data_IF_354280260122
#
_entry.id   IF_354280260122
#
_cell.length_a   1.000
_cell.length_b   1.000
_cell.length_c   1.000
_cell.angle_alpha   90.00
_cell.angle_beta   90.00
_cell.angle_gamma   90.00
#
_symmetry.space_group_name_H-M   'P 1'
#
loop_
_entity.id
_entity.type
_entity.pdbx_description
1 polymer ?
#
# COMPACT_ATOMS: atom_id res chain seq x y z
N UNK A 1 -9.64 -54.62 -23.87
CA UNK A 1 -8.17 -53.76 -23.44
C UNK A 1 -8.96 -52.76 -22.84
N UNK A 2 -8.01 -52.67 -21.64
CA UNK A 2 -7.78 -52.09 -20.46
C UNK A 2 -7.86 -50.37 -21.19
N UNK A 3 -7.78 -49.14 -20.37
CA UNK A 3 -7.49 -48.23 -19.99
C UNK A 3 -8.73 -47.57 -18.80
N UNK A 4 -7.59 -47.69 -17.65
CA UNK A 4 -8.64 -46.90 -16.21
C UNK A 4 -8.52 -45.64 -16.19
N UNK A 5 -9.71 -45.06 -16.24
CA UNK A 5 -9.65 -43.71 -15.72
C UNK A 5 -9.50 -43.48 -14.07
N UNK A 6 -8.81 -42.54 -13.43
CA UNK A 6 -9.19 -42.60 -12.03
C UNK A 6 -10.20 -41.90 -11.66
N UNK A 7 -11.32 -42.47 -10.96
CA UNK A 7 -12.34 -42.43 -10.40
C UNK A 7 -12.23 -40.85 -9.34
N UNK A 8 -12.25 -39.58 -9.75
CA UNK A 8 -12.58 -38.09 -8.96
C UNK A 8 -13.59 -38.78 -8.27
N UNK A 9 -13.32 -39.11 -7.05
CA UNK A 9 -14.45 -39.08 -5.76
C UNK A 9 -14.84 -37.70 -5.39
N UNK A 10 -16.04 -36.85 -6.01
CA UNK A 10 -16.34 -35.36 -5.76
C UNK A 10 -16.91 -35.78 -3.86
N UNK A 11 -16.15 -35.54 -2.92
CA UNK A 11 -16.77 -35.64 -1.49
C UNK A 11 -17.84 -34.87 -1.86
N UNK A 12 -18.98 -35.22 -2.26
CA UNK A 12 -20.29 -34.54 -1.64
C UNK A 12 -21.37 -34.91 -0.11
N UNK A 13 -20.31 -34.25 1.01
CA UNK A 13 -20.61 -34.57 2.03
C UNK A 13 -20.20 -34.17 3.19
N UNK A 14 -20.34 -32.57 2.95
CA UNK A 14 -19.93 -31.86 4.70
C UNK A 14 -21.75 -31.75 5.39
N UNK A 15 -20.87 -33.07 6.16
CA UNK A 15 -21.91 -33.55 7.29
C UNK A 15 -21.09 -33.40 8.59
N UNK A 16 -21.26 -32.72 9.30
CA UNK A 16 -20.34 -32.23 10.84
C UNK A 16 -19.10 -32.68 10.96
N UNK A 17 -18.69 -32.12 10.61
CA UNK A 17 -16.87 -31.77 10.78
C UNK A 17 -17.20 -30.74 12.10
N UNK A 18 -16.67 -31.40 13.39
CA UNK A 18 -17.47 -30.91 14.63
C UNK A 18 -16.67 -29.36 15.18
N UNK A 19 -17.62 -28.88 15.39
CA UNK A 19 -17.24 -27.20 15.63
C UNK A 19 -15.26 -27.28 16.62
N UNK A 20 -15.96 -27.87 17.51
CA UNK A 20 -14.81 -28.29 18.15
C UNK A 20 -13.36 -28.87 17.71
N UNK A 21 -13.51 -29.44 16.65
CA UNK A 21 -12.06 -29.74 16.02
C UNK A 21 -11.33 -28.37 15.18
N UNK A 22 -12.15 -27.73 14.75
CA UNK A 22 -12.02 -26.21 14.11
C UNK A 22 -11.17 -25.76 15.03
N UNK A 23 -12.34 -25.73 16.06
CA UNK A 23 -11.92 -24.22 17.38
C UNK A 23 -10.81 -24.70 17.92
N UNK A 24 -10.57 -26.04 18.12
CA UNK A 24 -9.03 -26.89 18.78
C UNK A 24 -8.01 -26.49 17.42
N UNK A 25 -8.22 -26.91 16.32
CA UNK A 25 -7.48 -26.04 15.65
C UNK A 25 -6.91 -24.86 15.43
N UNK A 26 -7.67 -23.73 15.80
CA UNK A 26 -7.61 -22.24 15.98
C UNK A 26 -6.88 -21.95 17.09
N UNK A 27 -7.12 -22.99 18.56
CA UNK A 27 -6.58 -22.41 19.96
C UNK A 27 -5.11 -22.83 19.61
N UNK A 28 -4.95 -23.99 19.01
CA UNK A 28 -3.54 -24.29 18.53
C UNK A 28 -3.22 -23.55 17.54
N UNK A 29 -3.06 -22.64 16.87
CA UNK A 29 -2.83 -21.89 15.77
C UNK A 29 -2.36 -20.73 16.53
N UNK A 30 -3.28 -20.17 17.57
CA UNK A 30 -3.20 -19.21 18.25
C UNK A 30 -1.87 -19.00 19.40
N UNK A 31 -1.97 -20.52 19.41
CA UNK A 31 -1.22 -20.79 20.69
C UNK A 31 0.51 -20.97 19.92
N UNK A 32 0.66 -21.02 18.92
CA UNK A 32 1.58 -21.35 17.79
C UNK A 32 2.43 -19.78 17.81
N UNK A 33 1.36 -19.14 17.19
CA UNK A 33 1.14 -18.14 16.53
C UNK A 33 2.02 -17.15 18.19
N UNK A 34 1.64 -17.58 18.88
CA UNK A 34 2.30 -16.72 20.46
C UNK A 34 3.23 -17.18 20.68
N UNK A 35 3.44 -18.60 20.61
CA UNK A 35 4.95 -19.20 20.91
C UNK A 35 5.80 -18.81 19.62
N UNK A 36 5.83 -18.92 18.43
CA UNK A 36 6.50 -18.17 17.53
C UNK A 36 6.71 -16.57 17.63
N UNK A 37 6.04 -15.84 17.86
CA UNK A 37 6.52 -13.96 18.59
C UNK A 37 6.74 -13.68 19.59
N UNK A 38 6.59 -15.25 20.66
CA UNK A 38 7.67 -14.81 22.00
C UNK A 38 9.36 -15.51 21.44
N UNK A 39 9.55 -16.11 20.55
CA UNK A 39 10.64 -17.04 20.02
C UNK A 39 11.22 -16.17 19.07
N UNK A 40 10.45 -15.55 18.30
CA UNK A 40 11.23 -14.36 17.46
C UNK A 40 11.18 -12.74 18.48
N UNK A 41 10.55 -12.42 19.09
CA UNK A 41 10.98 -11.08 20.49
C UNK A 41 12.38 -11.80 21.00
N UNK A 42 12.66 -12.48 21.50
CA UNK A 42 13.52 -13.50 22.53
C UNK A 42 14.66 -13.88 21.75
N UNK A 43 14.67 -13.53 20.25
CA UNK A 43 15.78 -14.15 19.27
C UNK A 43 16.72 -12.43 19.49
N UNK A 44 15.77 -11.75 18.87
CA UNK A 44 16.10 -10.53 18.68
C UNK A 44 16.88 -9.53 19.87
N UNK A 45 15.71 -10.08 21.32
CA UNK A 45 16.18 -9.27 22.88
C UNK A 45 17.14 -9.75 22.84
N UNK A 46 18.43 -11.07 22.19
CA UNK A 46 19.02 -11.42 23.02
C UNK A 46 20.62 -11.82 22.26
N UNK A 47 20.50 -10.66 20.79
CA UNK A 47 21.62 -10.52 20.22
C UNK A 47 22.56 -9.11 20.47
N UNK A 48 23.91 -9.46 21.07
CA UNK A 48 24.42 -8.36 21.31
C UNK A 48 25.13 -7.83 20.55
N UNK A 49 24.94 -7.69 18.82
CA UNK A 49 25.15 -7.32 17.58
C UNK A 49 24.29 -6.14 16.96
N UNK A 50 22.48 -6.56 17.54
CA UNK A 50 22.05 -5.82 17.38
C UNK A 50 21.29 -4.48 18.57
N UNK A 51 21.36 -3.10 17.86
CA UNK A 51 21.51 -3.01 18.62
C UNK A 51 19.34 -2.32 18.39
N UNK A 52 19.04 -2.32 19.68
CA UNK A 52 17.45 -2.06 19.57
C UNK A 52 16.97 -0.64 19.24
N UNK A 53 16.59 0.02 18.31
CA UNK A 53 15.84 1.34 18.43
C UNK A 53 15.08 2.00 19.32
N UNK A 54 14.88 2.84 19.93
CA UNK A 54 13.89 3.14 21.06
C UNK A 54 13.59 4.67 20.69
N UNK A 55 11.98 4.85 21.17
CA UNK A 55 11.43 6.04 20.84
C UNK A 55 10.89 6.65 21.75
N UNK A 56 10.53 7.94 21.80
CA UNK A 56 9.76 8.74 23.10
C UNK A 56 8.30 8.45 22.91
N UNK A 57 7.33 8.02 23.57
CA UNK A 57 6.40 7.84 23.59
C UNK A 57 5.62 9.45 24.19
N UNK A 58 4.94 10.15 23.27
CA UNK A 58 4.06 11.43 23.55
C UNK A 58 2.93 11.57 23.73
N UNK A 59 2.48 12.01 24.74
CA UNK A 59 0.50 12.32 24.95
C UNK A 59 0.62 14.05 23.97
N UNK A 60 -0.56 13.73 23.69
CA UNK A 60 -1.21 15.36 23.26
C UNK A 60 -2.60 16.05 23.97
N UNK A 61 -2.14 15.78 25.43
CA UNK A 61 -2.75 16.50 26.25
C UNK A 61 -2.31 18.02 26.79
N UNK A 62 -1.14 18.33 26.36
CA UNK A 62 0.10 19.65 26.44
C UNK A 62 0.36 20.08 25.27
N UNK A 63 0.43 21.29 24.61
CA UNK A 63 0.78 22.15 23.59
C UNK A 63 2.55 21.81 23.57
N UNK A 64 2.95 21.52 25.02
CA UNK A 64 4.60 21.02 24.89
C UNK A 64 4.82 19.72 25.11
N UNK A 65 6.00 19.41 24.61
CA UNK A 65 6.24 17.67 24.45
C UNK A 65 6.61 17.19 25.78
N UNK A 66 5.64 16.26 26.22
CA UNK A 66 5.40 15.63 27.33
C UNK A 66 5.73 14.20 27.42
N UNK A 67 6.69 13.85 27.42
CA UNK A 67 7.63 12.31 26.97
C UNK A 67 6.81 11.41 28.44
N UNK A 68 6.38 10.51 27.85
CA UNK A 68 5.51 9.84 29.11
C UNK A 68 6.18 8.54 29.82
N UNK A 69 6.50 7.74 27.80
CA UNK A 69 7.32 6.57 28.42
C UNK A 69 8.04 6.53 27.42
N UNK A 70 9.12 4.99 27.39
CA UNK A 70 9.97 5.11 26.32
C UNK A 70 9.51 3.55 25.62
N UNK A 71 9.20 3.49 24.34
CA UNK A 71 9.18 2.54 23.85
C UNK A 71 10.29 1.69 22.66
N UNK A 72 10.45 0.47 22.78
CA UNK A 72 11.49 -0.20 22.10
C UNK A 72 11.18 -0.98 20.87
N UNK A 73 11.55 -0.31 19.63
CA UNK A 73 11.22 -0.76 18.47
C UNK A 73 11.91 -1.31 17.66
N UNK A 74 11.16 -2.60 16.68
CA UNK A 74 11.87 -3.48 15.77
C UNK A 74 12.88 -3.20 14.81
N UNK A 75 14.39 -3.69 15.45
CA UNK A 75 15.42 -3.47 14.44
C UNK A 75 15.45 -3.61 13.04
N UNK A 76 14.61 -4.91 12.96
CA UNK A 76 14.02 -5.21 11.41
C UNK A 76 13.32 -4.48 10.96
N UNK A 77 12.52 -3.81 11.18
CA UNK A 77 11.83 -2.46 10.79
C UNK A 77 12.06 -1.32 10.90
N UNK A 78 12.78 -0.99 11.66
CA UNK A 78 12.90 0.89 11.85
C UNK A 78 14.61 0.95 11.80
N UNK A 79 15.72 -0.30 11.67
CA UNK A 79 16.90 -0.19 11.89
C UNK A 79 17.46 -0.50 10.52
N UNK A 80 16.28 -0.91 9.64
CA UNK A 80 17.03 -1.25 8.12
C UNK A 80 18.18 -0.32 7.20
N UNK A 81 18.89 -0.87 6.62
CA UNK A 81 19.24 -0.60 5.57
C UNK A 81 18.79 0.83 4.72
N UNK A 82 19.28 2.20 4.96
CA UNK A 82 18.28 2.98 4.15
C UNK A 82 18.22 3.24 2.59
N UNK A 83 17.43 2.09 1.98
CA UNK A 83 17.68 1.73 0.61
C UNK A 83 16.77 2.77 -0.25
N UNK A 84 17.33 3.60 -1.20
CA UNK A 84 16.49 4.55 -1.44
C UNK A 84 16.19 3.99 -3.15
N UNK A 85 17.16 3.40 -3.79
CA UNK A 85 16.23 2.48 -4.89
C UNK A 85 15.03 2.20 -4.38
N UNK A 86 14.61 1.06 -3.14
CA UNK A 86 13.60 0.42 -2.88
C UNK A 86 12.29 1.17 -2.50
N UNK A 87 12.55 2.43 -2.22
CA UNK A 87 11.84 3.18 -1.64
C UNK A 87 11.12 4.50 -3.40
N UNK A 88 12.34 4.73 -4.01
CA UNK A 88 11.85 5.20 -5.23
C UNK A 88 10.82 3.96 -5.87
N UNK A 89 11.34 2.99 -6.04
CA UNK A 89 10.41 1.97 -6.98
C UNK A 89 8.98 1.81 -6.31
N UNK A 90 8.84 2.07 -5.10
CA UNK A 90 7.43 1.82 -4.45
C UNK A 90 6.90 3.02 -5.01
N UNK A 91 7.42 4.14 -4.59
CA UNK A 91 6.46 6.12 -5.10
C UNK A 91 6.18 5.44 -6.39
N UNK A 92 7.02 5.28 -7.29
CA UNK A 92 7.03 4.95 -8.76
C UNK A 92 5.75 4.25 -9.31
N UNK A 93 5.87 2.57 -8.59
CA UNK A 93 5.12 2.11 -8.55
C UNK A 93 3.25 2.31 -8.18
N UNK A 94 3.31 2.90 -7.06
CA UNK A 94 2.36 3.97 -6.59
C UNK A 94 1.26 4.88 -7.72
N UNK A 95 2.48 5.45 -7.94
CA UNK A 95 2.34 6.22 -9.08
C UNK A 95 1.63 5.69 -10.38
N UNK A 96 2.29 4.75 -10.79
CA UNK A 96 1.85 4.01 -12.25
C UNK A 96 0.77 3.70 -11.96
N UNK A 97 0.34 2.42 -11.20
CA UNK A 97 -0.19 1.17 -11.32
C UNK A 97 -1.92 1.78 -11.24
N UNK A 98 -1.96 3.22 -10.99
CA UNK A 98 -3.39 3.07 -10.81
C UNK A 98 -3.91 4.00 -12.59
N UNK A 99 -2.80 4.60 -12.77
CA UNK A 99 -2.73 5.37 -13.98
C UNK A 99 -3.55 4.74 -15.40
N UNK A 100 -4.67 5.61 -15.84
CA UNK A 100 -5.41 4.89 -17.13
C UNK A 100 -5.38 5.83 -18.39
N UNK A 101 -4.48 5.68 -19.05
CA UNK A 101 -4.68 6.65 -20.19
C UNK A 101 -5.59 6.53 -21.63
N UNK A 102 -6.49 7.47 -21.60
CA UNK A 102 -7.92 7.63 -22.13
C UNK A 102 -7.81 8.21 -23.10
N UNK A 103 -6.91 9.29 -23.89
CA UNK A 103 -6.41 9.50 -24.88
C UNK A 103 -6.03 8.85 -25.74
N UNK A 104 -7.10 8.74 -27.23
CA UNK A 104 -6.94 8.29 -28.37
C UNK A 104 -6.94 9.18 -29.71
N UNK A 105 -5.66 9.01 -30.69
CA UNK A 105 -5.51 9.63 -32.00
C UNK A 105 -5.98 9.05 -32.87
N UNK A 106 -6.93 9.14 -33.45
CA UNK A 106 -7.58 8.51 -34.91
C UNK A 106 -6.15 8.31 -35.86
N UNK A 107 -6.17 7.07 -36.28
CA UNK A 107 -5.78 6.44 -37.49
C UNK A 107 -6.38 6.91 -38.39
N UNK A 108 -5.28 6.91 -39.81
CA UNK A 108 -6.35 6.67 -40.87
C UNK A 108 -7.41 6.08 -41.58
N UNK A 109 -7.32 4.63 -40.51
CA UNK A 109 -8.47 3.86 -40.84
C UNK A 109 -9.98 4.27 -39.91
N UNK A 110 -9.84 4.73 -39.04
CA UNK A 110 -10.86 5.47 -37.89
C UNK A 110 -11.35 6.85 -38.06
N UNK A 111 -10.75 7.32 -39.41
CA UNK A 111 -11.00 8.74 -39.50
C UNK A 111 -11.77 8.92 -40.41
N UNK A 112 -13.00 9.73 -40.97
CA UNK A 112 -14.46 9.14 -41.51
C UNK A 112 -13.88 9.80 -43.14
N UNK A 113 -14.18 8.59 -43.58
CA UNK A 113 -14.04 8.97 -45.51
C UNK A 113 -12.72 8.27 -45.41
N UNK A 114 -12.15 8.67 -46.75
CA UNK A 114 -10.80 8.30 -47.70
C UNK A 114 -10.84 7.13 -48.05
N UNK A 115 -12.24 6.47 -48.43
CA UNK A 115 -12.36 4.89 -48.95
C UNK A 115 -12.23 5.49 -50.74
N UNK A 116 -12.24 6.45 -50.79
CA UNK A 116 -12.16 6.82 -52.52
C UNK A 116 -10.61 7.38 -52.67
N UNK A 117 -10.05 6.68 -53.92
CA UNK A 117 -8.48 7.69 -54.72
C UNK A 117 -8.86 8.74 -54.78
N UNK A 118 -7.86 9.84 -54.47
CA UNK A 118 -8.51 11.05 -54.34
C UNK A 118 -8.46 11.67 -56.30
N UNK A 119 -7.25 11.05 -57.37
CA UNK A 119 -6.83 10.85 -58.47
C UNK A 119 -6.31 9.81 -59.21
N UNK A 120 -6.76 9.63 -60.03
CA UNK A 120 -6.24 8.79 -60.68
C UNK A 120 -4.23 8.39 -60.63
N UNK A 121 -3.70 7.38 -61.10
CA UNK A 121 -2.17 7.24 -60.31
C UNK A 121 -1.22 7.97 -61.46
N UNK A 122 -1.63 8.36 -62.85
CA UNK A 122 -1.21 8.62 -63.97
C UNK A 122 -1.69 9.72 -64.48
N UNK A 123 -0.59 10.66 -65.78
CA UNK A 123 -1.46 11.57 -66.00
C UNK A 123 -2.16 12.73 -65.42
N UNK A 124 -1.80 13.01 -64.09
CA UNK A 124 -2.64 13.71 -63.80
C UNK A 124 -1.25 15.06 -63.00
N UNK A 125 0.41 15.04 -62.67
CA UNK A 125 1.48 15.42 -62.80
C UNK A 125 1.57 15.63 -61.39
N UNK A 126 0.90 15.28 -60.30
CA UNK A 126 0.88 15.28 -58.96
C UNK A 126 1.09 13.69 -58.55
N UNK A 127 1.84 13.90 -57.28
CA UNK A 127 1.99 13.03 -56.50
C UNK A 127 1.32 11.90 -56.23
N UNK A 128 1.69 10.56 -56.10
CA UNK A 128 1.08 9.25 -56.02
C UNK A 128 0.28 9.18 -54.81
N UNK A 129 -1.14 9.07 -54.93
CA UNK A 129 -2.01 8.97 -53.80
C UNK A 129 -2.64 8.19 -53.17
N UNK A 130 -3.38 7.73 -52.13
CA UNK A 130 -4.17 6.79 -52.35
C UNK A 130 -5.28 6.98 -51.28
N UNK A 131 -5.25 7.69 -50.05
CA UNK A 131 -6.30 8.57 -49.59
C UNK A 131 -5.90 9.75 -49.03
N UNK A 132 -7.07 10.59 -49.24
CA UNK A 132 -6.80 12.11 -48.34
C UNK A 132 -6.41 11.62 -46.81
N UNK A 133 -7.31 10.69 -46.19
CA UNK A 133 -6.84 10.73 -44.67
C UNK A 133 -5.40 10.06 -44.17
N UNK A 134 -4.19 9.72 -45.19
CA UNK A 134 -2.85 9.69 -44.78
C UNK A 134 -2.46 10.74 -44.08
N UNK A 135 -1.69 10.30 -43.55
CA UNK A 135 -0.96 11.39 -42.29
C UNK A 135 -0.50 12.86 -42.75
N UNK A 136 0.40 12.82 -44.12
CA UNK A 136 0.72 13.39 -44.75
C UNK A 136 0.30 14.82 -44.96
N UNK A 137 -1.62 14.52 -45.10
CA UNK A 137 -2.50 15.13 -45.81
C UNK A 137 -3.63 16.06 -44.26
N UNK A 138 -4.12 17.40 -44.79
CA UNK A 138 -4.39 18.03 -43.52
C UNK A 138 -6.04 16.92 -43.00
N UNK A 139 -5.81 17.43 -42.16
CA UNK A 139 -7.15 16.69 -41.34
C UNK A 139 -7.05 14.57 -41.85
N UNK A 140 -5.64 14.17 -42.02
CA UNK A 140 -5.54 12.72 -42.19
C UNK A 140 -5.12 12.38 -40.82
N UNK A 141 -4.78 10.96 -40.57
CA UNK A 141 -4.64 10.51 -39.15
C UNK A 141 -3.40 10.23 -39.31
N UNK A 142 -2.94 10.09 -37.72
CA UNK A 142 -2.35 10.12 -36.87
C UNK A 142 -1.39 8.61 -37.42
N UNK A 143 -0.28 8.60 -37.60
CA UNK A 143 0.60 6.99 -38.07
C UNK A 143 0.90 7.06 -36.77
N UNK A 144 1.90 7.08 -35.48
CA UNK A 144 2.64 6.77 -34.25
C UNK A 144 1.75 7.57 -33.69
N UNK A 145 0.11 7.86 -33.47
CA UNK A 145 -0.48 8.41 -32.70
C UNK A 145 -0.58 7.76 -31.42
N UNK A 146 -1.26 8.40 -30.33
CA UNK A 146 -1.29 8.07 -28.72
C UNK A 146 -2.78 6.72 -29.02
N UNK A 147 -2.43 5.56 -28.64
CA UNK A 147 -3.96 4.31 -28.89
C UNK A 147 -4.19 4.47 -27.34
N UNK A 148 -5.27 4.93 -27.05
CA UNK A 148 -6.08 4.61 -25.85
C UNK A 148 -6.77 3.69 -26.41
N UNK A 149 -7.69 3.11 -24.99
CA UNK A 149 -7.46 3.06 -23.61
C UNK A 149 -6.46 2.14 -23.06
N UNK A 150 -5.07 2.83 -22.77
CA UNK A 150 -4.35 2.19 -22.40
C UNK A 150 -3.93 2.19 -20.51
N UNK A 151 -3.25 0.92 -19.90
CA UNK A 151 -3.35 0.69 -19.21
C UNK A 151 -1.66 0.91 -18.44
N UNK A 152 -1.10 1.63 -17.25
CA UNK A 152 0.13 0.91 -16.81
C UNK A 152 0.54 0.03 -15.48
N UNK A 153 -0.98 -0.41 -15.79
CA UNK A 153 -0.62 -1.30 -14.03
C UNK A 153 0.96 -2.69 -14.96
N UNK A 154 1.17 -2.36 -13.71
CA UNK A 154 2.16 -4.34 -12.87
C UNK A 154 2.36 -4.01 -11.73
N UNK A 155 2.13 -4.91 -11.51
CA UNK A 155 2.70 -5.56 -9.85
C UNK A 155 4.14 -5.74 -9.15
N UNK A 156 4.58 -4.33 -8.42
CA UNK A 156 5.57 -4.95 -7.49
C UNK A 156 5.47 -6.20 -6.57
N UNK A 157 6.80 -6.81 -6.84
CA UNK A 157 6.90 -8.15 -5.62
C UNK A 157 6.76 -7.62 -4.37
N UNK A 158 5.85 -8.21 -3.76
CA UNK A 158 5.60 -7.71 -2.15
C UNK A 158 6.82 -7.61 -1.29
N UNK A 159 8.02 -8.46 -1.09
CA UNK A 159 8.90 -8.41 -0.48
C UNK A 159 9.67 -7.35 -0.70
N UNK A 160 9.62 -6.43 -2.17
CA UNK A 160 10.08 -5.05 -2.48
C UNK A 160 9.37 -4.04 -1.69
N UNK A 161 8.34 -4.12 -1.89
CA UNK A 161 7.37 -3.33 -1.64
C UNK A 161 7.20 -3.65 0.37
N UNK A 162 7.26 -4.03 1.19
CA UNK A 162 7.53 -4.17 2.41
C UNK A 162 8.88 -3.71 2.50
N UNK A 163 10.13 -4.41 1.95
CA UNK A 163 11.00 -3.47 2.30
C UNK A 163 11.11 -1.98 1.86
N UNK A 164 10.75 -1.83 1.23
CA UNK A 164 10.92 -0.29 0.80
C UNK A 164 9.53 0.71 1.67
N UNK A 165 8.96 0.01 2.55
CA UNK A 165 7.84 0.65 3.48
C UNK A 165 9.15 0.32 5.19
N UNK A 166 9.65 -0.62 5.40
CA UNK A 166 10.53 -0.63 6.41
C UNK A 166 11.40 0.49 6.49
N UNK A 167 12.18 0.72 4.82
CA UNK A 167 13.17 1.88 4.82
C UNK A 167 12.42 3.45 4.74
N UNK A 168 10.81 3.61 4.55
CA UNK A 168 10.47 4.75 4.83
C UNK A 168 10.34 4.87 6.36
N UNK A 169 9.91 3.79 7.29
CA UNK A 169 10.20 3.97 8.66
C UNK A 169 11.44 4.23 9.15
N UNK A 170 12.49 3.62 8.44
CA UNK A 170 13.77 3.48 8.91
C UNK A 170 13.85 4.93 9.08
N UNK A 171 13.84 5.85 7.97
CA UNK A 171 14.65 6.75 7.33
C UNK A 171 13.53 8.08 8.39
N UNK A 172 12.15 8.24 8.69
CA UNK A 172 11.50 9.08 9.72
C UNK A 172 12.42 9.12 10.61
N UNK A 173 12.35 7.73 11.34
CA UNK A 173 12.86 7.23 12.56
C UNK A 173 14.21 8.14 13.05
N UNK A 174 15.05 8.08 11.16
CA UNK A 174 17.15 8.63 12.11
C UNK A 174 16.56 9.71 11.66
N UNK A 175 15.74 10.34 11.00
CA UNK A 175 15.78 11.70 10.62
C UNK A 175 15.28 12.76 11.76
N UNK A 176 14.58 11.68 13.03
CA UNK A 176 13.33 12.07 14.25
C UNK A 176 12.12 12.99 13.51
N UNK A 177 12.07 12.29 12.80
CA UNK A 177 10.41 12.29 12.05
C UNK A 177 9.21 11.97 12.17
N UNK A 178 9.91 10.64 13.28
CA UNK A 178 8.37 9.49 13.76
C UNK A 178 8.20 9.84 15.03
N UNK A 179 7.07 10.10 15.54
CA UNK A 179 6.59 10.92 16.58
C UNK A 179 5.80 9.37 16.99
N UNK A 180 5.70 9.13 18.10
CA UNK A 180 5.06 8.38 18.49
C UNK A 180 3.93 8.77 19.82
N UNK A 181 2.86 7.77 19.73
CA UNK A 181 1.91 9.07 20.53
C UNK A 181 1.46 7.96 21.21
N UNK A 182 0.97 7.77 22.37
CA UNK A 182 0.03 7.00 23.27
C UNK A 182 -1.20 6.99 22.56
N UNK A 183 -2.31 7.58 22.74
CA UNK A 183 -3.54 7.79 23.03
C UNK A 183 -3.89 9.50 21.97
N UNK A 184 -4.47 9.27 20.70
CA UNK A 184 -5.07 10.08 20.15
C UNK A 184 -6.42 11.23 20.82
N UNK A 185 -6.81 10.32 21.69
CA UNK A 185 -7.97 10.36 22.68
C UNK A 185 -8.07 11.56 23.99
N UNK A 186 -6.61 11.89 23.97
CA UNK A 186 -5.91 12.59 25.05
C UNK A 186 -6.39 14.14 24.23
N UNK A 187 -6.48 14.14 23.27
CA UNK A 187 -6.50 15.30 22.52
C UNK A 187 -7.23 16.52 23.85
N UNK A 188 -6.97 17.56 23.98
CA UNK A 188 -8.33 18.09 24.49
C UNK A 188 -9.05 19.00 24.17
N UNK A 189 -8.75 20.12 22.58
CA UNK A 189 -9.60 20.60 22.34
C UNK A 189 -9.63 20.71 20.88
N UNK A 190 -10.70 20.65 20.02
CA UNK A 190 -11.13 20.36 18.39
C UNK A 190 -10.85 21.69 17.70
N UNK A 191 -9.90 23.23 18.23
CA UNK A 191 -9.68 24.07 17.94
C UNK A 191 -8.52 23.89 16.37
N UNK A 192 -8.76 24.16 15.74
CA UNK A 192 -7.20 24.22 14.55
C UNK A 192 -6.26 24.36 14.67
N UNK A 193 -6.48 25.79 15.57
CA UNK A 193 -5.43 26.95 16.00
C UNK A 193 -4.42 25.93 16.99
N UNK A 194 -5.18 25.19 17.81
CA UNK A 194 -4.58 24.25 18.90
C UNK A 194 -3.61 23.41 18.27
N UNK A 195 -3.92 22.65 17.03
CA UNK A 195 -3.12 21.79 16.11
C UNK A 195 -1.85 22.74 15.40
N UNK A 196 -2.56 23.98 15.04
CA UNK A 196 -1.04 24.67 14.67
C UNK A 196 -0.12 24.87 15.79
N UNK A 197 -0.62 25.39 17.21
CA UNK A 197 0.44 25.63 18.28
C UNK A 197 1.42 24.19 18.46
N UNK A 198 0.43 23.32 18.67
CA UNK A 198 1.02 21.86 18.91
C UNK A 198 2.30 21.69 17.84
N UNK A 199 2.02 21.67 16.70
CA UNK A 199 3.07 21.41 15.56
C UNK A 199 4.24 22.55 15.35
N UNK A 200 4.04 24.00 15.89
CA UNK A 200 4.88 24.91 16.33
C UNK A 200 5.99 24.41 17.56
N UNK A 201 5.11 24.33 18.30
CA UNK A 201 6.21 24.13 19.53
C UNK A 201 6.65 22.35 19.95
N UNK A 202 6.25 21.70 18.93
CA UNK A 202 6.85 20.25 18.91
C UNK A 202 7.72 20.06 17.65
N UNK A 203 7.49 21.35 16.55
CA UNK A 203 8.81 21.29 15.48
C UNK A 203 8.04 19.83 14.81
N UNK A 204 6.93 20.03 14.55
CA UNK A 204 6.76 18.76 13.24
C UNK A 204 6.49 18.86 11.81
N UNK A 205 7.38 20.20 11.85
CA UNK A 205 6.90 20.94 10.38
C UNK A 205 5.87 21.47 9.82
N UNK A 206 5.80 21.57 8.37
CA UNK A 206 5.12 21.86 7.65
C UNK A 206 3.90 20.73 7.45
N UNK A 207 3.85 19.87 7.26
CA UNK A 207 2.63 18.11 7.46
C UNK A 207 3.01 17.12 8.03
N UNK A 208 2.21 16.73 8.45
CA UNK A 208 1.94 15.87 9.44
C UNK A 208 0.64 14.38 9.16
N UNK A 209 1.48 13.74 9.24
CA UNK A 209 0.13 12.32 9.10
C UNK A 209 0.16 11.45 10.22
N UNK A 210 -1.20 11.65 10.50
CA UNK A 210 -1.52 10.80 11.70
C UNK A 210 -2.35 9.49 11.81
N UNK A 211 -1.67 8.64 12.05
CA UNK A 211 -1.45 7.13 11.64
C UNK A 211 -2.44 6.12 12.81
N UNK A 212 -3.62 5.49 12.90
CA UNK A 212 -4.53 5.25 13.73
C UNK A 212 -4.72 3.65 13.47
N UNK A 213 -4.78 2.68 14.72
CA UNK A 213 -4.81 1.44 14.52
C UNK A 213 -6.20 1.09 13.83
N UNK A 214 -7.54 1.47 13.96
CA UNK A 214 -8.53 1.19 13.09
C UNK A 214 -9.36 2.93 12.88
N UNK A 215 -9.98 2.80 11.49
CA UNK A 215 -10.89 3.76 10.72
C UNK A 215 -11.60 4.86 11.84
N UNK A 216 -11.58 4.34 13.14
CA UNK A 216 -12.67 5.10 13.92
C UNK A 216 -11.39 5.39 15.41
N UNK A 217 -11.74 7.21 14.60
CA UNK A 217 -10.58 8.36 15.63
C UNK A 217 -11.15 9.15 16.48
N UNK A 218 -10.88 9.90 17.36
CA UNK A 218 -11.33 10.69 18.01
C UNK A 218 -11.86 11.64 17.59
N UNK A 219 -12.84 12.15 17.98
CA UNK A 219 -13.99 13.21 17.03
C UNK A 219 -13.11 14.68 17.16
N UNK A 220 -12.45 14.93 18.37
CA UNK A 220 -11.92 16.02 18.43
C UNK A 220 -10.24 16.18 17.52
N UNK A 221 -9.54 14.98 17.32
CA UNK A 221 -8.72 14.89 16.59
C UNK A 221 -9.16 15.19 14.57
N UNK A 222 -10.60 14.82 14.36
CA UNK A 222 -10.99 14.51 13.15
C UNK A 222 -11.45 15.97 12.99
N UNK A 223 -12.51 16.54 14.26
CA UNK A 223 -12.64 18.21 13.69
C UNK A 223 -11.08 19.21 13.73
N UNK A 224 -10.27 18.88 14.46
CA UNK A 224 -9.23 20.08 14.55
C UNK A 224 -8.65 19.90 13.36
N UNK A 225 -8.27 18.80 12.57
CA UNK A 225 -7.55 18.34 11.37
C UNK A 225 -8.25 18.74 10.01
N UNK A 226 -9.66 18.21 9.83
CA UNK A 226 -10.04 18.25 8.96
C UNK A 226 -10.12 19.73 7.73
N UNK A 227 -10.21 21.04 8.73
CA UNK A 227 -10.00 22.50 8.48
C UNK A 227 -8.56 22.31 7.56
N UNK A 228 -7.88 22.07 8.56
CA UNK A 228 -5.85 21.80 7.55
C UNK A 228 -5.35 20.68 6.71
N UNK A 229 -5.37 21.53 5.62
CA UNK A 229 -5.42 20.47 4.16
C UNK A 229 -3.83 19.45 4.58
N UNK A 230 -2.78 20.46 5.48
CA UNK A 230 -0.93 19.54 5.16
C UNK A 230 -1.24 18.84 5.83
N UNK A 231 -2.29 18.30 7.12
CA UNK A 231 -2.74 17.53 8.52
C UNK A 231 -3.78 16.17 8.03
N UNK A 232 -2.76 14.95 7.97
CA UNK A 232 -4.18 13.63 7.14
C UNK A 232 -3.60 13.17 8.30
N UNK A 233 -5.50 12.30 8.50
CA UNK A 233 -5.22 11.04 9.32
C UNK A 233 -5.78 9.75 8.16
N UNK A 234 -4.78 8.78 9.05
CA UNK A 234 -5.14 7.70 7.59
C UNK A 234 -5.21 6.41 8.75
N UNK A 235 -5.51 5.30 9.06
CA UNK A 235 -5.89 4.33 9.48
C UNK A 235 -4.78 3.36 9.12
N UNK A 236 -4.28 2.59 9.99
CA UNK A 236 -2.88 1.44 9.68
C UNK A 236 -2.56 0.64 8.24
N UNK A 237 -3.86 0.02 8.12
CA UNK A 237 -4.28 -0.27 7.09
C UNK A 237 -3.77 0.13 5.80
N UNK A 238 -4.26 1.91 5.56
CA UNK A 238 -3.91 2.38 4.53
C UNK A 238 -2.41 2.93 4.44
N UNK A 239 -1.88 3.03 5.42
CA UNK A 239 -0.53 3.28 5.37
C UNK A 239 0.55 2.58 4.11
N UNK A 240 1.22 3.51 3.47
CA UNK A 240 1.79 3.49 1.98
C UNK A 240 3.20 4.01 2.09
N UNK A 241 4.05 4.10 1.46
CA UNK A 241 5.68 4.72 1.49
C UNK A 241 5.20 6.15 0.40
N UNK A 242 4.13 6.42 -0.21
CA UNK A 242 3.88 7.67 -1.08
C UNK A 242 3.26 8.70 0.16
N UNK A 243 2.62 8.23 1.06
CA UNK A 243 2.14 9.41 2.15
C UNK A 243 3.03 9.48 3.21
N UNK A 244 3.60 8.32 3.58
CA UNK A 244 5.02 8.50 4.81
C UNK A 244 5.82 9.60 3.96
N UNK A 245 6.80 9.53 2.79
CA UNK A 245 7.41 10.41 2.40
C UNK A 245 7.08 11.76 1.87
N UNK A 246 5.12 12.24 1.44
CA UNK A 246 4.79 12.95 1.35
C UNK A 246 4.66 14.11 2.74
N UNK A 247 4.55 13.52 3.69
CA UNK A 247 4.19 14.04 5.18
C UNK A 247 5.81 14.33 5.57
N UNK A 248 6.00 15.69 6.46
CA UNK A 248 7.41 15.94 7.52
C UNK A 248 7.56 15.22 8.15
N UNK A 249 6.12 14.92 8.93
CA UNK A 249 6.20 13.94 10.34
C UNK A 249 5.13 12.75 10.02
N UNK A 250 5.78 11.73 10.71
CA UNK A 250 4.84 10.39 10.94
C UNK A 250 4.49 10.65 12.23
N UNK A 251 3.53 10.31 12.53
CA UNK A 251 2.68 10.05 14.08
C UNK A 251 1.84 9.14 13.99
N UNK A 252 2.47 8.10 14.95
CA UNK A 252 1.81 6.66 15.22
C UNK A 252 1.14 6.75 16.66
N UNK A 253 0.01 6.07 16.81
CA UNK A 253 -0.36 5.70 17.62
C UNK A 253 0.31 4.00 18.81
N UNK A 254 0.76 4.38 19.71
CA UNK A 254 0.91 3.32 20.02
C UNK A 254 0.37 1.70 19.76
N UNK A 255 -1.14 1.86 20.00
CA UNK A 255 -1.49 0.46 19.38
C UNK A 255 -1.56 0.25 17.55
N UNK A 256 -1.35 1.52 16.90
CA UNK A 256 -1.28 1.38 15.57
C UNK A 256 -0.07 0.60 15.24
N UNK A 257 1.71 1.23 16.22
CA UNK A 257 2.50 0.73 16.03
C UNK A 257 2.80 -0.64 16.30
N UNK A 258 2.24 -1.71 16.95
CA UNK A 258 2.15 -2.50 17.93
C UNK A 258 1.38 -3.67 16.49
N UNK A 259 0.38 -3.14 16.20
CA UNK A 259 -0.04 -3.73 14.62
C UNK A 259 0.55 -3.72 13.59
N UNK A 260 1.34 -2.17 13.00
CA UNK A 260 2.23 -2.11 12.12
C UNK A 260 3.15 -3.74 12.40
N UNK A 261 3.83 -3.14 13.33
CA UNK A 261 4.76 -4.36 13.74
C UNK A 261 4.62 -5.87 13.63
N UNK A 262 3.44 -6.08 13.57
CA UNK A 262 2.84 -7.43 13.83
C UNK A 262 3.30 -8.10 12.69
N UNK A 263 2.27 -7.35 11.74
CA UNK A 263 2.00 -7.13 10.19
C UNK A 263 3.05 -7.32 9.41
N UNK A 264 4.14 -6.50 10.00
CA UNK A 264 5.41 -6.85 9.02
C UNK A 264 5.93 -7.63 9.11
N UNK A 265 6.15 -8.04 10.45
CA UNK A 265 7.00 -9.15 10.59
C UNK A 265 6.30 -10.66 10.39
N UNK A 266 4.71 -11.17 10.36
CA UNK A 266 4.21 -12.12 9.62
C UNK A 266 4.68 -11.85 8.19
N UNK A 267 4.61 -11.19 7.66
CA UNK A 267 4.45 -10.88 6.10
C UNK A 267 6.46 -11.58 5.94
N UNK A 268 7.35 -10.77 6.93
CA UNK A 268 8.41 -11.50 7.00
C UNK A 268 9.06 -13.13 6.76
N UNK A 269 8.14 -13.15 7.71
CA UNK A 269 8.40 -14.88 8.40
C UNK A 269 6.81 -16.07 7.72
N UNK A 270 6.43 -15.66 7.17
CA UNK A 270 5.25 -16.06 6.16
C UNK A 270 5.85 -17.14 5.13
N UNK A 271 5.98 -18.55 4.82
CA UNK A 271 6.68 -19.03 4.27
C UNK A 271 5.58 -18.85 2.48
N UNK A 272 6.06 -19.13 2.06
CA UNK A 272 5.77 -18.60 0.53
C UNK A 272 4.81 -19.94 -0.03
N UNK A 273 3.79 -19.45 -0.69
CA UNK A 273 3.01 -20.14 -1.36
C UNK A 273 2.97 -21.87 -2.31
N UNK A 274 3.52 -23.04 -1.79
CA UNK A 274 3.87 -23.99 -2.34
C UNK A 274 3.07 -24.01 -3.89
N UNK A 275 2.08 -23.73 -4.08
CA UNK A 275 1.58 -23.68 -5.45
C UNK A 275 1.76 -22.28 -6.04
N UNK A 276 3.19 -22.02 -6.38
CA UNK A 276 3.66 -20.60 -7.73
C UNK A 276 2.87 -20.12 -8.67
N UNK A 277 2.30 -21.39 -9.03
CA UNK A 277 1.05 -21.06 -10.32
C UNK A 277 0.13 -20.94 -9.86
N UNK A 278 -0.41 -20.68 -8.85
CA UNK A 278 -1.87 -20.04 -8.34
C UNK A 278 -1.62 -18.87 -7.45
N UNK A 279 -0.77 -18.59 -7.53
CA UNK A 279 -0.49 -16.91 -7.28
C UNK A 279 -0.85 -15.73 -7.83
N UNK A 280 -1.02 -15.93 -9.09
CA UNK A 280 -1.80 -14.84 -9.74
C UNK A 280 -3.75 -15.05 -8.88
N UNK A 281 -4.46 -16.30 -9.28
CA UNK A 281 -5.55 -16.99 -9.11
C UNK A 281 -6.19 -16.41 -7.45
N UNK A 282 -4.95 -16.75 -6.39
CA UNK A 282 -5.23 -16.14 -5.42
C UNK A 282 -5.65 -15.27 -5.17
N UNK A 283 -3.86 -14.31 -5.70
CA UNK A 283 -4.14 -12.81 -6.18
C UNK A 283 -5.27 -12.31 -6.36
N UNK A 284 -5.94 -12.49 -7.39
CA UNK A 284 -7.00 -12.09 -8.18
C UNK A 284 -8.40 -12.50 -7.77
N UNK A 285 -8.39 -13.16 -6.82
CA UNK A 285 -9.32 -14.12 -6.13
C UNK A 285 -9.27 -12.84 -4.30
N UNK A 286 -8.22 -12.70 -4.13
CA UNK A 286 -8.02 -11.89 -2.60
C UNK A 286 -8.95 -10.44 -3.28
N UNK A 287 -8.12 -9.84 -4.55
CA UNK A 287 -8.53 -8.72 -5.36
C UNK A 287 -9.59 -8.77 -5.04
N UNK A 288 -10.83 -9.54 -5.64
CA UNK A 288 -11.98 -9.42 -6.13
C UNK A 288 -12.79 -9.57 -4.58
N UNK A 289 -12.44 -10.78 -3.82
CA UNK A 289 -13.22 -10.58 -2.36
C UNK A 289 -12.59 -9.05 -1.61
N UNK A 290 -11.68 -8.24 -1.91
CA UNK A 290 -11.70 -7.10 -1.43
C UNK A 290 -12.53 -5.96 -1.85
N UNK A 291 -13.04 -6.50 -3.02
CA UNK A 291 -13.60 -5.62 -4.05
C UNK A 291 -15.61 -6.10 -3.35
N UNK A 292 -15.54 -6.91 -2.86
CA UNK A 292 -16.97 -7.89 -2.20
C UNK A 292 -17.47 -7.98 -0.87
N UNK A 293 -16.06 -8.23 0.04
CA UNK A 293 -16.18 -8.05 1.33
C UNK A 293 -15.02 -7.14 2.29
N UNK A 294 -15.68 -6.32 2.63
CA UNK A 294 -14.86 -5.08 3.85
C UNK A 294 -14.34 -6.45 4.71
N UNK A 295 -12.75 -6.03 4.68
CA UNK A 295 -11.82 -6.76 5.97
C UNK A 295 -11.83 -8.36 5.73
N UNK A 296 -10.53 -8.96 5.24
CA UNK A 296 -10.02 -9.39 6.01
C UNK A 296 -9.16 -9.13 7.57
N UNK A 297 -10.49 -9.81 8.41
CA UNK A 297 -10.67 -9.48 10.01
C UNK A 297 -9.50 -8.89 10.24
N UNK A 298 -7.96 -9.13 10.16
CA UNK A 298 -6.79 -8.59 10.87
C UNK A 298 -6.24 -8.18 9.92
N UNK A 299 -6.02 -8.57 8.87
CA UNK A 299 -4.68 -8.29 7.94
C UNK A 299 -5.23 -7.89 6.36
N UNK A 300 -5.26 -6.60 6.17
CA UNK A 300 -5.36 -6.37 4.92
C UNK A 300 -3.78 -6.23 3.59
N UNK A 301 -3.91 -6.53 2.69
CA UNK A 301 -2.58 -6.68 2.10
C UNK A 301 -2.10 -5.16 1.77
N UNK A 302 -0.39 -5.04 2.11
CA UNK A 302 0.13 -3.72 2.03
C UNK A 302 -0.78 -2.94 0.13
N UNK A 303 -0.77 -2.16 0.52
CA UNK A 303 -0.67 -1.31 -1.47
C UNK A 303 0.32 -0.74 -1.47
#
# INVERSE_FOLDING_TARGET
>A
MNFLLPKTRYITSVSKISTSFLLKNIQSTEEALSKLEIATATKIANNPFIVTPEAWITSLSSVENNNVDIIKLNPDIFRTSPRLDLLHRNITWQLNYRNLQLTKQLTRGEMPGGGRKPWPQKKVGRAHVGSIRSPQFYKGGFAHGVRGPRTWFYMLPDAIRLKGLCVALTIKHSQNDLVIVDDFSSLKSDDKQFMYDIAEARNWGYSALFVNENAEVAENLVKATEDIPSFNIMPVYGLNCFSIMKHDTLIISRDALIKLEERILYHFNRSESLQKKYKYKDIKDKILKEGSGENHPEFAPFV
#
